data_IF_371188759818
#
_entry.id   IF_371188759818
#
_cell.length_a   1.000
_cell.length_b   1.000
_cell.length_c   1.000
_cell.angle_alpha   90.00
_cell.angle_beta   90.00
_cell.angle_gamma   90.00
#
_symmetry.space_group_name_H-M   'P 1'
#
loop_
_entity.id
_entity.type
_entity.pdbx_description
1 polymer ?
#
# COMPACT_ATOMS: atom_id res chain seq x y z
N UNK A 1 2.54 9.27 2.95
CA UNK A 1 2.88 10.53 3.07
C UNK A 1 2.04 11.41 3.14
N UNK A 2 1.98 12.40 4.50
CA UNK A 2 1.27 13.14 5.60
C UNK A 2 1.63 14.65 5.05
N UNK A 3 0.98 15.36 4.05
CA UNK A 3 1.35 16.76 4.30
C UNK A 3 0.59 17.41 5.13
N UNK A 4 1.48 18.60 5.78
CA UNK A 4 1.85 19.58 6.92
C UNK A 4 0.55 20.15 6.38
N UNK A 5 -0.58 20.93 7.84
CA UNK A 5 -1.36 22.07 7.62
C UNK A 5 -0.30 23.50 7.55
N UNK A 6 -0.86 24.28 6.70
CA UNK A 6 -0.46 25.83 6.27
C UNK A 6 -1.18 26.73 7.68
N UNK A 7 -0.09 27.16 8.41
CA UNK A 7 -0.68 28.52 9.17
C UNK A 7 -1.08 29.30 8.60
N UNK A 8 -2.11 29.93 9.04
CA UNK A 8 -3.19 31.25 8.95
C UNK A 8 -2.21 32.55 9.77
N UNK A 9 -2.09 33.45 8.96
CA UNK A 9 -1.69 34.31 9.87
C UNK A 9 -3.05 35.44 10.20
N UNK A 10 -2.79 35.62 11.36
CA UNK A 10 -4.11 36.73 12.39
C UNK A 10 -3.70 38.37 11.99
N UNK A 11 -4.49 38.76 10.95
CA UNK A 11 -4.02 40.35 11.22
C UNK A 11 -6.00 41.29 11.60
N UNK A 12 -5.35 41.79 12.70
CA UNK A 12 -6.36 42.61 13.02
C UNK A 12 -6.16 44.08 12.92
N UNK A 13 -7.69 44.86 12.52
CA UNK A 13 -7.70 46.01 12.22
C UNK A 13 -9.14 46.17 12.48
N UNK A 14 -9.37 46.93 13.66
CA UNK A 14 -10.18 47.86 14.70
C UNK A 14 -11.17 48.67 13.41
N UNK A 15 -12.55 48.94 13.88
CA UNK A 15 -12.86 50.47 12.98
C UNK A 15 -14.57 50.08 13.62
N UNK A 16 -14.68 51.20 14.44
CA UNK A 16 -16.16 51.61 15.16
C UNK A 16 -17.81 52.18 14.39
N UNK A 17 -18.01 52.52 15.06
CA UNK A 17 -19.65 52.06 14.38
C UNK A 17 -20.23 53.89 13.66
N UNK A 18 -21.05 53.53 12.35
CA UNK A 18 -22.03 54.88 12.07
C UNK A 18 -23.50 54.25 12.19
N UNK A 19 -24.63 55.51 12.45
CA UNK A 19 -25.47 55.09 12.52
C UNK A 19 -26.26 54.92 11.44
N UNK A 20 -27.48 54.68 11.54
CA UNK A 20 -28.55 54.48 10.80
C UNK A 20 -29.24 56.14 9.78
N UNK A 21 -30.33 55.85 8.95
CA UNK A 21 -31.88 55.59 9.23
C UNK A 21 -32.50 54.80 8.49
N UNK A 22 -33.68 54.79 9.31
CA UNK A 22 -34.99 54.19 9.09
C UNK A 22 -35.76 54.69 7.90
N UNK A 23 -36.38 53.65 6.97
CA UNK A 23 -37.37 54.11 6.14
C UNK A 23 -38.16 52.58 5.44
N UNK A 24 -39.00 52.52 5.97
CA UNK A 24 -40.72 52.40 5.99
C UNK A 24 -40.98 50.85 5.32
N UNK A 25 -41.83 50.40 5.15
CA UNK A 25 -43.01 49.28 4.75
C UNK A 25 -43.47 49.28 3.62
N UNK A 26 -43.53 48.21 2.91
CA UNK A 26 -44.65 47.47 2.03
C UNK A 26 -43.81 46.00 1.99
N UNK A 27 -45.38 45.29 2.21
CA UNK A 27 -44.94 43.26 2.43
C UNK A 27 -45.41 43.40 0.33
N UNK A 28 -44.33 42.73 -0.11
CA UNK A 28 -45.08 42.12 -1.35
C UNK A 28 -44.12 40.75 -1.19
N UNK A 29 -45.43 40.06 -1.42
CA UNK A 29 -45.28 38.55 -1.43
C UNK A 29 -44.22 37.82 -2.48
N UNK A 30 -43.27 37.46 -2.12
CA UNK A 30 -42.60 36.85 -3.01
C UNK A 30 -41.93 35.71 -2.72
N UNK A 31 -42.89 34.41 -3.36
CA UNK A 31 -42.47 33.59 -3.69
C UNK A 31 -41.06 33.06 -4.32
N UNK A 32 -40.03 33.04 -2.84
CA UNK A 32 -38.60 32.75 -2.95
C UNK A 32 -38.86 30.71 -3.15
N UNK A 33 -38.62 30.91 -4.87
CA UNK A 33 -37.98 29.58 -5.52
C UNK A 33 -36.58 29.26 -4.77
N UNK A 34 -36.67 28.05 -3.62
CA UNK A 34 -35.79 27.64 -3.29
C UNK A 34 -34.83 27.42 -4.75
N UNK A 35 -34.27 28.01 -5.54
CA UNK A 35 -33.06 27.12 -6.43
C UNK A 35 -32.13 26.04 -5.31
N UNK A 36 -32.80 24.76 -5.66
CA UNK A 36 -31.92 24.07 -5.03
C UNK A 36 -30.23 23.88 -5.78
N UNK A 37 -29.59 24.76 -5.21
CA UNK A 37 -28.23 24.98 -5.82
C UNK A 37 -28.01 23.08 -6.02
N UNK A 38 -27.69 22.83 -7.16
CA UNK A 38 -26.50 20.76 -7.23
C UNK A 38 -26.13 21.02 -6.72
N UNK A 39 -25.96 20.31 -5.88
CA UNK A 39 -24.86 20.39 -4.81
C UNK A 39 -24.20 19.18 -5.19
N UNK A 40 -22.66 19.32 -5.73
CA UNK A 40 -22.27 17.65 -6.61
C UNK A 40 -22.29 16.82 -5.65
N UNK A 41 -22.33 15.33 -6.40
CA UNK A 41 -22.61 14.89 -6.11
C UNK A 41 -21.29 14.39 -4.94
N UNK A 42 -20.36 14.73 -5.39
CA UNK A 42 -18.98 15.05 -4.58
C UNK A 42 -18.94 15.55 -3.15
N UNK A 43 -19.38 16.11 -2.87
CA UNK A 43 -19.97 16.84 -1.35
C UNK A 43 -21.21 16.48 -0.88
N UNK A 44 -22.00 15.55 -0.99
CA UNK A 44 -22.73 14.87 -0.80
C UNK A 44 -22.35 13.51 0.04
N UNK A 45 -21.30 12.94 -0.87
CA UNK A 45 -20.51 12.07 -0.28
C UNK A 45 -19.61 12.07 0.69
N UNK A 46 -18.99 13.24 1.19
CA UNK A 46 -17.77 13.95 1.86
C UNK A 46 -18.88 14.20 3.20
N UNK A 47 -20.37 14.23 3.04
CA UNK A 47 -21.06 14.39 4.05
C UNK A 47 -21.30 12.96 4.96
N UNK A 48 -22.24 12.30 3.24
CA UNK A 48 -22.46 10.70 4.18
C UNK A 48 -21.17 9.56 4.93
N UNK A 49 -20.18 10.00 4.22
CA UNK A 49 -19.10 8.96 4.43
C UNK A 49 -17.93 9.70 5.03
N UNK A 50 -17.21 9.21 5.44
CA UNK A 50 -16.17 9.02 6.00
C UNK A 50 -14.71 9.57 5.29
N UNK A 51 -13.61 10.19 4.89
CA UNK A 51 -12.62 10.26 4.05
C UNK A 51 -11.77 8.63 3.74
N UNK A 52 -11.89 8.04 5.22
CA UNK A 52 -11.73 6.82 4.86
C UNK A 52 -12.49 5.60 3.87
N UNK A 53 -13.59 6.22 4.30
CA UNK A 53 -14.88 4.85 3.73
C UNK A 53 -14.99 5.52 2.25
N UNK A 54 -14.73 6.90 1.72
CA UNK A 54 -14.67 6.96 0.47
C UNK A 54 -12.85 6.48 -0.41
N UNK A 55 -11.69 6.72 0.85
CA UNK A 55 -11.04 6.20 0.03
C UNK A 55 -10.93 4.55 -0.35
N UNK A 56 -11.58 3.86 0.20
CA UNK A 56 -11.76 2.67 0.51
C UNK A 56 -12.97 1.84 -0.57
N UNK A 57 -13.38 2.72 -1.18
CA UNK A 57 -14.70 2.91 -1.91
C UNK A 57 -13.92 3.16 -3.97
N UNK A 58 -13.10 3.81 -3.77
CA UNK A 58 -12.24 4.37 -4.76
C UNK A 58 -11.25 3.25 -5.00
N UNK A 59 -10.61 2.92 -4.03
CA UNK A 59 -9.75 1.54 -4.33
C UNK A 59 -10.80 0.18 -4.72
N UNK A 60 -11.71 -0.23 -4.04
CA UNK A 60 -12.75 -1.27 -4.55
C UNK A 60 -13.15 -0.92 -5.60
N UNK A 61 -13.80 0.00 -6.05
CA UNK A 61 -13.74 0.34 -8.02
C UNK A 61 -12.07 0.07 -8.83
N UNK A 62 -11.24 0.37 -8.48
CA UNK A 62 -10.00 -0.14 -9.13
C UNK A 62 -10.22 -1.23 -9.64
N UNK A 63 -10.13 -2.03 -7.96
CA UNK A 63 -9.98 -3.77 -8.19
C UNK A 63 -10.82 -4.06 -8.64
N UNK A 64 -12.49 -3.62 -8.85
CA UNK A 64 -13.30 -4.45 -9.88
C UNK A 64 -12.76 -3.72 -11.42
N UNK A 65 -12.27 -2.99 -11.78
CA UNK A 65 -11.39 -2.29 -13.47
C UNK A 65 -10.22 -3.10 -13.91
N UNK A 66 -9.80 -3.60 -12.91
CA UNK A 66 -8.83 -4.52 -12.76
C UNK A 66 -9.01 -6.00 -12.76
N UNK A 67 -10.33 -6.69 -12.24
CA UNK A 67 -10.50 -7.88 -12.61
C UNK A 67 -11.19 -8.20 -13.56
N UNK A 68 -11.80 -6.78 -14.16
CA UNK A 68 -12.89 -7.06 -15.74
C UNK A 68 -11.70 -6.87 -16.38
N UNK A 69 -10.33 -6.05 -16.58
CA UNK A 69 -9.46 -6.32 -17.75
C UNK A 69 -8.88 -7.42 -18.05
N UNK A 70 -8.59 -8.15 -16.60
CA UNK A 70 -7.82 -9.40 -16.52
C UNK A 70 -8.22 -10.53 -17.38
N UNK A 71 -10.15 -10.37 -17.08
CA UNK A 71 -10.67 -11.16 -18.14
C UNK A 71 -10.79 -11.29 -19.31
N UNK A 72 -10.41 -9.73 -20.19
CA UNK A 72 -10.19 -9.85 -21.08
C UNK A 72 -8.52 -9.99 -21.57
N UNK A 73 -7.68 -10.22 -20.85
CA UNK A 73 -6.59 -10.22 -21.14
C UNK A 73 -6.13 -11.45 -20.95
N UNK A 74 -6.59 -12.30 -20.66
CA UNK A 74 -5.99 -13.82 -20.18
C UNK A 74 -4.71 -14.24 -21.47
N UNK A 75 -4.08 -15.75 -21.02
CA UNK A 75 -3.39 -15.99 -21.60
C UNK A 75 -2.01 -15.47 -22.15
N UNK A 76 -2.23 -14.08 -21.52
CA UNK A 76 -0.81 -13.58 -22.62
C UNK A 76 0.44 -13.36 -21.77
N UNK A 77 1.66 -13.50 -23.03
CA UNK A 77 2.75 -13.37 -21.92
C UNK A 77 3.25 -12.07 -22.07
N UNK A 78 4.05 -12.05 -20.45
CA UNK A 78 4.17 -10.92 -19.85
C UNK A 78 5.26 -10.40 -21.15
N UNK A 79 5.12 -8.38 -21.19
CA UNK A 79 6.39 -8.12 -21.73
C UNK A 79 7.80 -8.34 -21.68
N UNK A 80 8.20 -8.51 -20.16
CA UNK A 80 9.23 -8.96 -19.17
C UNK A 80 9.00 -9.73 -18.47
N UNK A 81 10.28 -10.85 -18.32
CA UNK A 81 9.90 -12.00 -17.67
C UNK A 81 10.31 -11.73 -16.65
N UNK A 82 10.56 -10.66 -16.09
CA UNK A 82 10.79 -10.39 -14.91
C UNK A 82 9.66 -9.17 -14.25
N UNK A 83 8.93 -9.62 -13.17
CA UNK A 83 7.75 -8.79 -12.65
C UNK A 83 8.31 -8.44 -11.00
N UNK A 84 7.72 -7.12 -10.77
CA UNK A 84 7.61 -6.33 -9.41
C UNK A 84 6.32 -6.07 -9.14
N UNK A 85 5.89 -6.67 -8.13
CA UNK A 85 4.72 -6.82 -7.72
C UNK A 85 4.69 -5.80 -6.44
N UNK A 86 3.94 -5.03 -6.13
CA UNK A 86 3.14 -4.41 -5.24
C UNK A 86 3.88 -2.80 -5.74
N UNK A 87 4.35 -2.64 -6.82
CA UNK A 87 5.22 -1.55 -7.34
C UNK A 87 5.32 -0.62 -6.57
N UNK A 88 4.02 0.13 -6.51
CA UNK A 88 3.89 1.15 -6.28
C UNK A 88 4.33 2.85 -6.69
N UNK A 89 4.98 3.82 -6.00
CA UNK A 89 5.65 4.35 -6.59
C UNK A 89 7.44 4.20 -6.86
N UNK A 90 7.72 2.96 -6.58
CA UNK A 90 8.96 2.70 -6.73
C UNK A 90 9.45 1.43 -7.90
N UNK A 91 8.53 2.04 -9.21
CA UNK A 91 8.96 1.49 -10.09
C UNK A 91 10.61 1.52 -11.02
N UNK A 92 10.72 -0.29 -11.13
CA UNK A 92 11.95 -0.25 -11.77
C UNK A 92 11.90 -0.53 -13.16
N UNK A 93 12.80 -0.18 -13.67
CA UNK A 93 13.04 -0.36 -15.21
C UNK A 93 13.43 -1.79 -15.73
N UNK A 94 13.18 -1.93 -16.55
CA UNK A 94 13.02 -3.18 -17.55
C UNK A 94 12.45 -4.58 -16.24
N UNK A 95 11.83 -3.89 -15.81
CA UNK A 95 10.32 -4.87 -15.22
C UNK A 95 9.10 -4.72 -15.45
N UNK A 96 8.07 -5.35 -15.07
CA UNK A 96 7.08 -5.19 -15.43
C UNK A 96 6.37 -5.13 -13.89
N UNK A 97 6.28 -3.62 -13.33
CA UNK A 97 5.83 -3.36 -12.80
C UNK A 97 4.30 -3.61 -12.35
N UNK A 98 3.97 -3.70 -11.42
CA UNK A 98 2.29 -4.45 -10.91
C UNK A 98 1.85 -3.66 -9.89
N UNK A 99 0.73 -3.03 -9.79
CA UNK A 99 0.30 -2.55 -9.08
C UNK A 99 -1.63 -2.70 -8.91
N UNK A 100 -2.20 -2.52 -8.04
CA UNK A 100 -3.70 -1.76 -8.42
C UNK A 100 -3.81 -0.90 -9.09
N UNK A 101 -3.33 -0.17 -9.46
CA UNK A 101 -3.11 1.65 -10.12
C UNK A 101 -2.04 2.58 -10.88
N UNK A 102 -1.81 3.06 -11.52
CA UNK A 102 -0.90 3.86 -11.94
C UNK A 102 0.25 3.03 -12.37
N UNK A 103 0.44 1.70 -12.44
CA UNK A 103 1.70 0.80 -12.82
C UNK A 103 2.02 0.89 -14.18
N UNK A 104 2.84 -0.16 -14.49
CA UNK A 104 3.06 -0.70 -16.63
C UNK A 104 1.82 -1.70 -16.70
N UNK A 105 1.51 -2.60 -15.23
CA UNK A 105 -0.07 -3.30 -15.71
C UNK A 105 -0.89 -3.55 -14.14
N UNK A 106 -2.02 -2.69 -14.14
CA UNK A 106 -2.60 -2.13 -13.46
C UNK A 106 -3.30 -3.63 -13.14
N UNK A 107 -3.24 -4.18 -11.68
CA UNK A 107 -3.97 -5.23 -11.51
C UNK A 107 -4.19 -5.52 -9.86
N UNK A 108 -5.45 -6.11 -9.61
CA UNK A 108 -6.11 -6.94 -8.29
C UNK A 108 -4.72 -8.14 -7.73
N UNK A 109 -3.70 -7.85 -7.20
CA UNK A 109 -3.33 -8.97 -6.90
C UNK A 109 -4.42 -9.69 -5.75
N UNK A 110 -5.21 -9.48 -5.15
CA UNK A 110 -5.86 -10.36 -4.14
C UNK A 110 -7.08 -10.65 -4.76
N UNK A 111 -6.99 -10.52 -5.74
CA UNK A 111 -7.54 -11.74 -6.90
C UNK A 111 -7.41 -13.06 -6.94
N UNK A 112 -6.23 -13.87 -6.21
CA UNK A 112 -5.38 -14.43 -6.44
C UNK A 112 -5.34 -15.20 -7.62
N UNK A 113 -4.99 -14.33 -8.97
CA UNK A 113 -5.50 -14.82 -9.89
C UNK A 113 -4.70 -14.18 -11.08
N UNK A 114 -3.44 -13.87 -11.93
CA UNK A 114 -2.86 -13.55 -12.89
C UNK A 114 -3.33 -14.15 -14.48
N UNK A 115 -3.08 -13.14 -15.04
CA UNK A 115 -3.45 -12.88 -16.95
C UNK A 115 -2.56 -13.69 -17.15
N UNK A 116 -1.25 -14.05 -16.94
CA UNK A 116 -0.23 -14.45 -17.21
C UNK A 116 -0.18 -16.07 -17.51
N UNK A 117 0.20 -16.32 -19.05
CA UNK A 117 0.87 -17.81 -19.30
C UNK A 117 1.76 -18.79 -18.68
N UNK A 118 1.19 -20.00 -18.61
CA UNK A 118 2.16 -20.84 -17.31
C UNK A 118 3.56 -20.75 -18.06
N UNK A 119 4.54 -20.57 -16.92
CA UNK A 119 6.13 -20.96 -17.15
C UNK A 119 6.31 -19.59 -17.99
N UNK A 120 5.69 -18.79 -17.53
CA UNK A 120 6.16 -17.30 -19.04
C UNK A 120 6.93 -16.18 -18.28
N UNK A 121 7.22 -16.11 -16.61
CA UNK A 121 7.53 -15.27 -15.82
C UNK A 121 9.20 -15.96 -15.15
N UNK A 122 10.13 -15.38 -15.35
CA UNK A 122 11.33 -16.25 -14.96
C UNK A 122 11.81 -15.54 -13.71
N UNK A 123 11.34 -14.44 -12.87
CA UNK A 123 11.69 -13.59 -11.67
C UNK A 123 10.31 -13.13 -11.12
N UNK A 124 9.92 -13.13 -10.00
CA UNK A 124 8.97 -12.45 -9.13
C UNK A 124 9.97 -11.68 -7.99
N UNK A 125 9.72 -10.20 -7.90
CA UNK A 125 10.14 -9.33 -6.59
C UNK A 125 8.85 -9.09 -6.07
N UNK A 126 8.95 -8.64 -4.97
CA UNK A 126 7.62 -7.86 -4.16
C UNK A 126 8.09 -7.78 -2.74
N UNK A 127 7.93 -5.94 -2.81
CA UNK A 127 8.54 -5.62 -1.25
C UNK A 127 7.54 -4.92 -0.19
N UNK A 128 7.00 -5.52 0.66
CA UNK A 128 5.96 -4.74 1.41
C UNK A 128 4.49 -4.99 0.80
N UNK A 129 4.06 -5.49 0.30
CA UNK A 129 2.66 -5.55 -0.33
C UNK A 129 2.36 -6.77 0.14
N UNK A 130 2.84 -7.87 0.64
CA UNK A 130 1.97 -9.58 0.51
C UNK A 130 1.42 -9.15 2.09
N UNK A 131 1.79 -8.43 3.17
CA UNK A 131 1.28 -8.24 4.14
C UNK A 131 -0.05 -7.59 3.92
N UNK A 132 -0.31 -6.70 3.26
CA UNK A 132 -1.97 -6.16 2.73
C UNK A 132 -2.76 -7.40 2.30
N UNK A 133 -2.03 -8.28 2.05
CA UNK A 133 -3.24 -9.36 1.69
C UNK A 133 -3.48 -10.43 2.72
N UNK A 134 -5.19 -10.94 2.72
CA UNK A 134 -5.65 -11.72 3.63
C UNK A 134 -4.71 -13.08 3.43
N UNK A 135 -4.29 -13.93 4.71
CA UNK A 135 -3.33 -14.75 4.07
C UNK A 135 -4.10 -15.69 3.22
N UNK A 136 -5.49 -16.28 3.74
CA UNK A 136 -5.81 -17.84 3.23
C UNK A 136 -7.09 -17.94 1.80
N UNK A 137 -7.57 -16.44 1.62
CA UNK A 137 -7.87 -16.18 0.83
C UNK A 137 -7.76 -14.93 -0.59
N UNK A 138 -6.40 -14.23 -0.35
CA UNK A 138 -6.16 -13.98 -1.34
C UNK A 138 -4.44 -13.95 -1.48
N UNK A 139 -3.56 -14.42 -0.27
CA UNK A 139 -2.25 -14.29 -0.73
C UNK A 139 -1.54 -16.01 -0.95
N UNK A 140 -2.37 -16.63 -0.41
CA UNK A 140 -2.05 -18.43 -0.67
C UNK A 140 -2.44 -18.24 -2.10
N UNK A 141 -3.42 -17.86 -2.52
CA UNK A 141 -4.07 -18.26 -3.81
C UNK A 141 -3.00 -17.28 -5.15
N UNK A 142 -2.56 -16.41 -4.57
CA UNK A 142 -2.22 -15.81 -5.64
C UNK A 142 -0.50 -16.48 -5.30
N UNK A 143 0.30 -16.94 -4.37
CA UNK A 143 1.26 -17.65 -4.46
C UNK A 143 1.12 -19.23 -5.10
N UNK A 144 -0.32 -19.41 -5.64
CA UNK A 144 -0.07 -20.25 -5.85
C UNK A 144 -0.40 -20.38 -7.62
N UNK A 145 -1.12 -19.20 -7.68
CA UNK A 145 -0.64 -18.73 -9.66
C UNK A 145 0.75 -17.84 -9.72
N UNK A 146 1.33 -17.71 -8.93
CA UNK A 146 2.54 -17.69 -8.99
C UNK A 146 3.55 -18.63 -9.49
N UNK A 147 3.49 -19.72 -8.73
CA UNK A 147 3.67 -21.17 -8.51
C UNK A 147 3.49 -21.25 -10.29
N UNK A 148 2.35 -21.11 -10.63
CA UNK A 148 1.86 -21.71 -11.95
C UNK A 148 2.43 -20.63 -13.16
N UNK A 149 3.06 -19.48 -12.52
CA UNK A 149 3.24 -18.59 -14.24
C UNK A 149 4.64 -18.35 -14.22
N UNK A 150 5.24 -18.78 -12.71
CA UNK A 150 7.20 -18.61 -12.87
C UNK A 150 7.14 -19.84 -13.32
N UNK A 151 8.39 -20.06 -14.55
CA UNK A 151 9.21 -21.02 -15.01
C UNK A 151 9.88 -21.74 -13.94
N UNK A 152 10.16 -23.09 -14.26
CA UNK A 152 11.05 -24.31 -13.69
C UNK A 152 12.27 -23.47 -13.49
N UNK A 153 12.46 -23.85 -11.95
CA UNK A 153 13.71 -22.83 -12.24
C UNK A 153 13.91 -21.67 -11.74
N UNK A 154 12.99 -20.81 -11.95
CA UNK A 154 12.46 -19.59 -11.24
C UNK A 154 12.46 -18.67 -10.11
N UNK A 155 12.42 -17.72 -9.69
CA UNK A 155 13.08 -17.56 -8.38
C UNK A 155 11.65 -16.33 -8.04
N UNK A 156 11.43 -16.42 -6.67
CA UNK A 156 10.37 -15.38 -6.04
C UNK A 156 11.47 -14.74 -4.86
N UNK A 157 11.01 -13.24 -4.53
CA UNK A 157 12.16 -12.55 -3.52
C UNK A 157 11.04 -11.47 -3.02
N UNK A 158 10.84 -12.10 -2.01
CA UNK A 158 9.99 -11.20 -1.33
C UNK A 158 10.40 -10.49 -0.05
N UNK A 159 10.27 -9.36 0.59
CA UNK A 159 9.93 -8.43 1.72
C UNK A 159 8.68 -8.08 2.39
N UNK A 160 8.64 -7.99 3.74
CA UNK A 160 7.87 -7.56 4.56
C UNK A 160 8.23 -7.28 5.99
N UNK A 161 7.08 -6.37 6.73
CA UNK A 161 7.32 -6.51 8.25
C UNK A 161 7.69 -8.18 8.51
N UNK A 162 8.78 -7.99 9.64
CA UNK A 162 8.83 -8.87 10.68
C UNK A 162 9.10 -9.06 11.54
N UNK A 163 7.16 -9.86 12.23
CA UNK A 163 7.01 -9.84 13.62
C UNK A 163 8.31 -10.28 14.79
N UNK A 164 9.13 -11.16 14.07
CA UNK A 164 10.22 -11.52 15.61
C UNK A 164 11.23 -10.05 15.50
N UNK A 165 11.43 -9.21 14.64
CA UNK A 165 12.72 -8.47 14.40
C UNK A 165 11.87 -7.24 15.43
N UNK A 166 10.10 -7.21 15.59
CA UNK A 166 9.64 -5.46 15.82
C UNK A 166 8.88 -6.08 17.08
N UNK A 167 9.34 -7.49 17.36
CA UNK A 167 8.72 -7.99 19.18
C UNK A 167 9.90 -7.96 19.64
N UNK A 168 11.35 -8.47 18.87
CA UNK A 168 12.64 -8.35 19.68
C UNK A 168 13.26 -7.07 20.28
N UNK A 169 12.74 -5.98 19.38
CA UNK A 169 13.20 -4.46 19.55
C UNK A 169 11.89 -3.90 20.57
N UNK A 170 10.89 -4.48 21.06
CA UNK A 170 10.37 -4.02 21.24
C UNK A 170 10.44 -4.53 22.90
N UNK A 171 10.78 -5.61 23.34
CA UNK A 171 10.94 -6.27 24.43
C UNK A 171 12.41 -5.46 25.14
N UNK A 172 13.41 -5.70 24.12
CA UNK A 172 15.33 -5.11 24.11
C UNK A 172 15.06 -3.90 24.19
N UNK A 173 14.39 -2.79 23.55
CA UNK A 173 14.83 -1.59 23.54
C UNK A 173 13.74 -0.70 23.40
N UNK A 174 12.50 -1.53 23.83
CA UNK A 174 11.04 -0.32 24.10
C UNK A 174 11.09 0.35 22.48
N UNK A 175 11.44 -0.49 20.97
CA UNK A 175 11.57 0.17 20.38
C UNK A 175 12.42 1.38 19.57
N UNK A 176 13.03 2.06 20.69
CA UNK A 176 13.89 3.22 20.20
C UNK A 176 14.76 2.92 18.97
N UNK A 177 15.55 1.87 18.74
CA UNK A 177 16.15 1.27 17.38
C UNK A 177 15.29 1.77 16.36
N UNK A 178 14.27 0.76 16.19
CA UNK A 178 13.44 1.53 15.25
C UNK A 178 13.07 2.78 14.99
N UNK A 179 12.70 2.92 16.07
CA UNK A 179 12.30 4.43 15.59
C UNK A 179 13.46 5.38 15.34
N UNK A 180 14.82 5.11 15.30
CA UNK A 180 16.05 6.14 15.39
C UNK A 180 16.56 5.67 13.93
N UNK A 181 16.27 4.13 13.73
CA UNK A 181 16.33 3.98 12.19
C UNK A 181 15.65 4.59 11.16
N UNK A 182 14.27 4.71 11.60
CA UNK A 182 12.63 5.11 10.73
C UNK A 182 13.09 6.75 10.76
N UNK A 183 13.39 7.46 11.46
CA UNK A 183 14.12 9.04 11.56
C UNK A 183 15.12 9.22 10.67
N UNK A 184 16.26 8.18 10.44
CA UNK A 184 16.88 8.09 9.39
C UNK A 184 16.92 8.33 8.50
N UNK A 185 16.02 6.76 7.74
CA UNK A 185 15.23 7.06 6.04
C UNK A 185 13.99 8.00 6.10
N UNK A 186 13.24 8.31 7.08
CA UNK A 186 12.38 9.50 6.99
C UNK A 186 12.41 10.76 8.15
N UNK A 187 13.17 11.39 7.41
CA UNK A 187 13.58 12.89 8.26
C UNK A 187 12.60 13.41 8.86
N UNK A 188 11.58 13.86 8.40
CA UNK A 188 10.21 14.07 9.28
C UNK A 188 9.21 13.08 10.01
N UNK A 189 9.87 11.86 10.30
CA UNK A 189 8.59 11.32 10.88
C UNK A 189 8.59 11.13 12.50
N UNK A 190 7.61 11.35 12.80
CA UNK A 190 7.41 11.88 14.18
C UNK A 190 6.20 10.96 14.83
N UNK A 191 6.47 10.49 16.08
CA UNK A 191 5.15 9.93 16.85
C UNK A 191 3.95 10.94 17.50
N UNK A 192 4.02 12.17 17.01
CA UNK A 192 3.28 13.08 17.20
C UNK A 192 3.30 13.36 19.01
N UNK A 193 4.52 12.89 19.75
CA UNK A 193 4.31 12.92 21.35
C UNK A 193 3.91 11.47 21.60
N UNK A 194 3.37 10.56 20.97
CA UNK A 194 3.23 9.30 21.98
C UNK A 194 4.30 8.49 21.73
N UNK A 195 4.35 8.06 22.85
CA UNK A 195 5.13 6.35 23.40
C UNK A 195 5.95 6.05 22.55
N UNK A 196 6.76 5.49 22.02
CA UNK A 196 7.78 4.62 21.70
C UNK A 196 7.35 3.34 21.11
N UNK A 197 6.52 2.49 21.93
CA UNK A 197 5.71 1.51 21.82
C UNK A 197 4.66 1.79 20.20
N UNK A 198 3.82 3.53 20.29
CA UNK A 198 3.35 3.45 19.42
C UNK A 198 3.49 2.95 17.82
N UNK A 199 5.01 2.37 17.51
CA UNK A 199 5.79 2.14 16.59
C UNK A 199 5.44 0.55 16.02
N UNK A 200 4.66 0.10 17.11
CA UNK A 200 4.03 -0.99 16.74
C UNK A 200 3.12 -1.02 16.08
N UNK A 201 1.92 -0.34 16.41
CA UNK A 201 0.71 0.27 15.18
C UNK A 201 1.54 0.47 13.77
N UNK A 202 2.18 1.54 14.06
CA UNK A 202 2.81 2.11 12.63
C UNK A 202 3.26 0.67 11.71
N UNK A 203 3.82 -0.22 12.14
CA UNK A 203 4.33 -1.54 11.39
C UNK A 203 3.64 -2.55 11.47
N UNK A 204 2.78 -2.89 12.47
CA UNK A 204 1.79 -4.17 12.18
C UNK A 204 0.14 -3.24 11.99
N UNK A 205 -0.36 -2.15 11.98
CA UNK A 205 -1.41 -2.24 11.90
C UNK A 205 -1.27 -1.25 10.51
N UNK A 206 -0.42 -0.27 10.24
CA UNK A 206 -0.50 0.63 8.95
C UNK A 206 -1.87 1.46 8.73
N UNK A 207 -2.95 2.02 9.95
CA UNK A 207 -3.72 2.45 9.66
C UNK A 207 -4.80 1.78 9.06
N UNK A 208 -4.89 0.14 9.50
CA UNK A 208 -5.77 -0.60 9.04
C UNK A 208 -5.18 -1.14 7.78
N UNK A 209 -4.07 -1.07 7.15
CA UNK A 209 -3.90 -1.69 5.61
C UNK A 209 -3.15 -2.87 5.85
N UNK A 210 -2.52 -3.02 7.13
CA UNK A 210 -1.77 -4.84 7.38
C UNK A 210 -2.68 -5.56 7.61
N UNK A 211 -3.24 -6.44 6.74
CA UNK A 211 -3.95 -7.94 7.03
C UNK A 211 -3.08 -8.95 7.85
N UNK A 212 -2.29 -9.20 7.20
CA UNK A 212 -1.17 -10.41 7.91
C UNK A 212 0.47 -9.25 8.78
N UNK A 213 0.76 -10.27 9.69
CA UNK A 213 2.12 -10.10 10.49
C UNK A 213 2.46 -11.43 10.08
N UNK A 214 3.88 -11.37 9.45
CA UNK A 214 5.19 -12.41 8.82
C UNK A 214 6.26 -12.93 10.06
N UNK A 215 6.50 -14.08 10.27
CA UNK A 215 7.79 -14.63 10.67
C UNK A 215 8.35 -15.23 9.38
N UNK A 216 9.61 -15.93 9.65
CA UNK A 216 10.05 -16.55 8.53
C UNK A 216 9.20 -17.97 8.56
N UNK A 217 8.37 -18.32 9.58
CA UNK A 217 7.98 -20.05 9.87
C UNK A 217 6.57 -19.52 8.96
N UNK A 218 5.99 -18.61 8.90
CA UNK A 218 4.61 -18.64 8.61
C UNK A 218 4.88 -18.09 7.16
N UNK A 219 5.77 -17.35 6.76
CA UNK A 219 5.83 -17.28 5.00
C UNK A 219 6.82 -18.71 4.79
N UNK A 220 7.24 -19.34 5.03
CA UNK A 220 8.11 -20.36 4.46
C UNK A 220 6.86 -21.23 4.25
N UNK A 221 6.12 -21.69 5.17
CA UNK A 221 4.79 -22.36 5.15
C UNK A 221 3.74 -21.94 4.11
N UNK A 222 3.59 -20.48 4.18
CA UNK A 222 3.02 -20.53 2.88
C UNK A 222 3.32 -20.60 1.37
N UNK A 223 4.90 -19.80 1.24
CA UNK A 223 5.63 -20.62 0.00
C UNK A 223 5.54 -22.35 -0.55
N UNK A 224 5.77 -22.73 0.71
CA UNK A 224 6.09 -24.36 0.52
C UNK A 224 4.79 -25.22 0.12
N UNK A 225 3.72 -24.70 1.18
CA UNK A 225 2.15 -24.89 0.85
C UNK A 225 1.56 -24.68 -0.80
N UNK A 226 2.22 -24.05 -1.54
CA UNK A 226 1.90 -23.12 -2.81
C UNK A 226 2.97 -23.98 -3.83
N UNK A 227 4.07 -24.59 -3.35
CA UNK A 227 4.89 -25.56 -4.92
C UNK A 227 6.50 -24.91 -4.55
N UNK A 228 6.43 -23.82 -3.82
CA UNK A 228 8.48 -23.28 -3.99
C UNK A 228 9.10 -23.71 -2.83
N UNK A 229 10.36 -23.98 -3.29
CA UNK A 229 11.34 -24.83 -2.54
C UNK A 229 12.39 -24.19 -2.33
N UNK A 230 13.60 -24.29 -1.20
CA UNK A 230 14.55 -23.68 -0.88
C UNK A 230 14.51 -22.54 -0.55
N UNK A 231 13.12 -22.13 0.43
CA UNK A 231 13.15 -21.16 0.72
C UNK A 231 14.10 -20.38 1.88
N UNK A 232 14.93 -19.26 2.16
CA UNK A 232 15.86 -18.90 2.75
C UNK A 232 15.38 -17.68 3.23
N UNK A 233 15.95 -17.07 4.64
CA UNK A 233 16.39 -15.83 4.71
C UNK A 233 17.46 -15.25 4.04
N UNK A 234 17.54 -14.13 3.57
CA UNK A 234 18.52 -13.59 2.92
C UNK A 234 18.47 -11.78 3.29
N UNK A 235 19.49 -11.24 3.32
CA UNK A 235 18.94 -9.27 3.72
C UNK A 235 19.12 -9.00 1.98
N UNK A 236 18.66 -7.67 2.64
CA UNK A 236 18.30 -6.52 1.34
C UNK A 236 19.66 -6.46 0.47
N UNK A 237 20.52 -6.48 1.03
CA UNK A 237 22.01 -6.52 0.54
C UNK A 237 22.12 -7.44 -0.29
N UNK A 238 21.18 -8.66 -0.45
CA UNK A 238 20.90 -10.15 -1.14
C UNK A 238 20.46 -9.72 -2.46
N UNK A 239 19.16 -9.16 -2.08
CA UNK A 239 18.70 -8.50 -2.66
C UNK A 239 18.98 -7.74 -3.89
N UNK A 240 19.87 -6.40 -3.32
CA UNK A 240 20.51 -5.43 -4.24
C UNK A 240 21.74 -6.55 -5.03
N UNK A 241 22.16 -7.18 -4.42
CA UNK A 241 23.59 -7.89 -5.11
C UNK A 241 22.42 -8.78 -6.60
N UNK A 242 21.76 -9.13 -6.39
CA UNK A 242 21.09 -10.29 -7.51
C UNK A 242 20.17 -9.01 -8.30
N UNK A 243 19.70 -7.95 -8.15
CA UNK A 243 18.89 -6.80 -8.61
C UNK A 243 19.47 -5.66 -8.65
N UNK A 244 20.73 -5.42 -8.70
CA UNK A 244 21.22 -3.69 -8.64
C UNK A 244 20.09 -2.17 -8.74
N UNK A 245 19.36 -3.06 -9.98
CA UNK A 245 18.50 -1.79 -10.19
C UNK A 245 17.11 -1.41 -9.18
N UNK A 246 17.09 -2.16 -8.03
CA UNK A 246 16.13 -2.09 -7.27
C UNK A 246 16.97 -0.98 -6.27
N UNK A 247 15.65 -0.07 -5.89
CA UNK A 247 16.75 0.76 -4.68
C UNK A 247 16.43 0.56 -3.16
N UNK A 248 17.65 1.08 -2.88
CA UNK A 248 17.75 0.48 -2.14
C UNK A 248 16.45 1.25 -0.82
N UNK A 249 15.95 0.16 0.21
CA UNK A 249 15.16 0.59 1.29
C UNK A 249 15.53 1.21 2.66
N UNK A 250 17.12 0.16 2.86
CA UNK A 250 17.72 0.27 4.67
C UNK A 250 16.89 -0.29 5.03
N UNK A 251 16.36 -0.93 5.49
CA UNK A 251 15.07 -1.26 6.16
C UNK A 251 14.88 -2.74 6.89
N UNK A 252 16.39 -3.41 6.57
CA UNK A 252 16.62 -4.99 7.49
C UNK A 252 16.49 -5.15 8.74
N UNK A 253 16.38 -3.99 9.84
CA UNK A 253 16.26 -3.91 11.21
C UNK A 253 14.82 -3.99 11.40
N UNK A 254 14.06 -3.72 10.41
CA UNK A 254 12.78 -4.27 11.12
C UNK A 254 11.85 -4.76 9.32
N UNK A 255 12.53 -5.45 8.43
CA UNK A 255 12.28 -6.51 7.56
C UNK A 255 12.58 -7.76 7.53
N UNK A 256 11.74 -8.43 7.01
CA UNK A 256 12.20 -9.91 6.62
C UNK A 256 12.26 -9.71 5.01
N UNK A 257 13.34 -10.00 4.18
CA UNK A 257 13.49 -10.71 3.23
C UNK A 257 13.47 -12.42 3.23
N UNK A 258 13.04 -12.99 2.25
CA UNK A 258 12.95 -14.11 1.86
C UNK A 258 13.43 -14.44 0.35
N UNK A 259 14.21 -15.67 -0.09
CA UNK A 259 14.34 -16.15 -1.62
C UNK A 259 13.58 -17.76 -1.33
N UNK A 260 12.82 -17.79 -2.75
CA UNK A 260 12.39 -19.05 -3.00
C UNK A 260 12.44 -19.18 -4.17
N UNK A 261 12.69 -20.84 -4.44
CA UNK A 261 12.85 -21.14 -6.07
C UNK A 261 11.55 -22.64 -6.30
N UNK A 262 11.27 -22.55 -7.67
CA UNK A 262 10.14 -23.11 -7.97
C UNK A 262 11.46 -24.70 -8.15
N UNK A 263 10.68 -25.97 -8.04
CA UNK A 263 11.51 -26.95 -9.20
C UNK A 263 11.54 -26.97 -10.37
N UNK A 264 12.98 -27.30 -10.69
CA UNK A 264 13.74 -27.70 -11.76
C UNK A 264 12.73 -28.67 -12.74
#
# INVERSE_FOLDING_TARGET
MLWPPSGRSTATSEGGPERRPLACRTPSCFHRAVSIARVPLARLAHVAFSDATLRRVRFDLHRVRTRLKRFRDRDVVPRWPRVHLGAGSRRVPGWLNVDVRGSDYDLDLASGSLPWRTNSVACVVSEHMIEHLELRTELVPLLSELGRVIRPGGEIWLSCPDIEKVCKSYLDHRMVDLLEDRRTRFPGYSLGGAPTSHMINDLFHQSGEHENLFDFELLEWALTSTGFQDVRRISEADLLARFPEFPERGDDLQSLYVRASLRS
#
